data_IF_132470163336
#
_entry.id   IF_132470163336
#
_cell.length_a   1.000
_cell.length_b   1.000
_cell.length_c   1.000
_cell.angle_alpha   90.00
_cell.angle_beta   90.00
_cell.angle_gamma   90.00
#
_symmetry.space_group_name_H-M   'P 1'
#
loop_
_entity.id
_entity.type
_entity.pdbx_description
1 polymer ?
#
# COMPACT_ATOMS: atom_id res chain seq x y z
N UNK A 1 -59.04 32.29 -23.35
CA UNK A 1 -58.52 31.09 -23.77
C UNK A 1 -58.07 30.21 -22.48
N UNK A 2 -58.52 29.62 -21.58
CA UNK A 2 -57.95 29.65 -20.07
C UNK A 2 -57.41 27.87 -20.28
N UNK A 3 -56.21 28.05 -19.78
CA UNK A 3 -55.38 27.01 -19.84
C UNK A 3 -55.52 25.62 -19.00
N UNK A 4 -56.69 26.06 -18.21
CA UNK A 4 -57.35 24.27 -17.16
C UNK A 4 -58.05 24.09 -17.26
N UNK A 5 -58.17 23.42 -18.59
CA UNK A 5 -59.12 22.55 -19.22
C UNK A 5 -58.69 21.13 -19.90
N UNK A 6 -57.58 20.17 -19.44
CA UNK A 6 -57.74 19.30 -20.21
C UNK A 6 -56.70 18.31 -19.42
N UNK A 7 -57.49 18.31 -18.25
CA UNK A 7 -57.19 16.74 -17.37
C UNK A 7 -57.86 16.27 -16.53
N UNK A 8 -58.58 15.02 -17.32
CA UNK A 8 -59.64 14.18 -16.91
C UNK A 8 -60.06 13.60 -18.02
N UNK A 9 -59.58 12.32 -17.80
CA UNK A 9 -59.72 11.13 -18.84
C UNK A 9 -58.84 10.48 -19.40
N UNK A 10 -58.21 9.49 -18.38
CA UNK A 10 -57.95 8.26 -18.89
C UNK A 10 -57.45 7.19 -17.63
N UNK A 11 -58.15 6.89 -17.12
CA UNK A 11 -58.14 5.83 -16.47
C UNK A 11 -58.07 4.47 -16.80
N UNK A 12 -57.02 3.96 -16.77
CA UNK A 12 -57.18 2.14 -17.17
C UNK A 12 -55.84 1.69 -16.75
N UNK A 13 -55.51 0.71 -15.65
CA UNK A 13 -54.36 -0.68 -16.09
C UNK A 13 -53.16 -0.53 -16.22
N UNK A 14 -52.86 -0.40 -14.77
CA UNK A 14 -51.28 -1.05 -14.66
C UNK A 14 -51.60 -2.40 -14.39
N UNK A 15 -50.81 -2.67 -16.01
CA UNK A 15 -50.12 -4.16 -16.35
C UNK A 15 -49.05 -3.74 -16.05
N UNK A 16 -48.50 -4.61 -14.51
CA UNK A 16 -47.15 -4.69 -14.04
C UNK A 16 -46.62 -5.76 -14.88
N UNK A 17 -45.78 -5.34 -16.01
CA UNK A 17 -44.71 -6.17 -17.04
C UNK A 17 -43.75 -6.20 -16.17
N UNK A 18 -43.40 -7.05 -14.82
CA UNK A 18 -42.02 -7.42 -14.26
C UNK A 18 -41.22 -8.25 -15.46
N UNK A 19 -40.65 -7.48 -16.25
CA UNK A 19 -39.23 -7.64 -17.16
C UNK A 19 -38.11 -8.09 -15.85
N UNK A 20 -38.17 -9.32 -15.73
CA UNK A 20 -37.19 -10.31 -15.24
C UNK A 20 -36.08 -10.35 -15.49
N UNK A 21 -35.39 -9.26 -15.78
CA UNK A 21 -34.05 -9.45 -16.26
C UNK A 21 -33.00 -10.23 -15.35
N UNK A 22 -32.66 -11.36 -15.49
CA UNK A 22 -31.98 -12.12 -15.23
C UNK A 22 -30.92 -11.66 -15.48
N UNK A 23 -30.31 -11.56 -15.15
CA UNK A 23 -28.46 -11.06 -15.18
C UNK A 23 -27.49 -12.27 -14.48
N UNK A 24 -27.44 -13.14 -15.42
CA UNK A 24 -26.75 -14.24 -14.99
C UNK A 24 -25.71 -13.43 -13.79
N UNK A 25 -25.52 -13.84 -12.69
CA UNK A 25 -24.73 -13.83 -12.00
C UNK A 25 -23.57 -14.42 -12.09
N UNK A 26 -22.47 -14.17 -12.91
CA UNK A 26 -21.15 -14.72 -13.27
C UNK A 26 -20.53 -15.10 -11.66
N UNK A 27 -20.73 -15.94 -11.69
CA UNK A 27 -20.02 -16.39 -10.19
C UNK A 27 -18.58 -16.81 -11.07
N UNK A 28 -17.46 -15.50 -10.72
CA UNK A 28 -16.46 -15.45 -11.25
C UNK A 28 -16.09 -17.04 -10.58
N UNK A 29 -15.76 -17.89 -10.82
CA UNK A 29 -14.65 -18.88 -10.77
C UNK A 29 -13.87 -18.15 -9.63
N UNK A 30 -13.30 -18.07 -8.53
CA UNK A 30 -11.90 -17.80 -7.36
C UNK A 30 -11.11 -18.44 -8.58
N UNK A 31 -10.39 -17.68 -9.13
CA UNK A 31 -8.84 -18.05 -10.01
C UNK A 31 -8.22 -17.99 -8.45
N UNK A 32 -7.18 -19.49 -8.21
CA UNK A 32 -6.54 -19.49 -7.82
C UNK A 32 -5.63 -17.90 -7.85
N UNK A 33 -5.63 -17.82 -6.54
CA UNK A 33 -4.82 -16.54 -7.06
C UNK A 33 -3.05 -17.26 -7.52
N UNK A 34 -2.30 -16.64 -8.12
CA UNK A 34 -1.20 -17.29 -9.05
C UNK A 34 -0.67 -17.33 -7.58
N UNK A 35 0.38 -18.34 -7.30
CA UNK A 35 1.28 -18.18 -5.85
C UNK A 35 2.53 -17.46 -6.68
N UNK A 36 2.99 -16.52 -6.61
CA UNK A 36 4.54 -15.87 -6.37
C UNK A 36 4.59 -15.79 -5.48
N UNK A 37 6.26 -15.45 -5.36
CA UNK A 37 7.64 -15.36 -4.47
C UNK A 37 8.42 -14.67 -4.59
N UNK A 38 9.62 -14.25 -4.06
CA UNK A 38 10.29 -13.46 -4.37
C UNK A 38 11.90 -14.39 -5.11
N UNK A 39 11.74 -15.61 -4.90
CA UNK A 39 12.72 -16.87 -5.31
C UNK A 39 12.53 -17.82 -6.18
N UNK A 40 13.10 -18.58 -7.02
CA UNK A 40 12.76 -19.87 -7.78
C UNK A 40 11.90 -19.63 -8.70
N UNK A 41 10.68 -20.27 -8.77
CA UNK A 41 10.31 -20.71 -10.32
C UNK A 41 9.08 -19.42 -10.09
N UNK A 42 8.37 -19.00 -8.84
CA UNK A 42 7.80 -18.32 -8.81
C UNK A 42 8.36 -16.56 -8.39
N UNK A 43 10.08 -16.43 -8.59
CA UNK A 43 10.52 -15.10 -7.95
C UNK A 43 10.28 -13.90 -8.92
N UNK A 44 10.89 -12.77 -8.58
CA UNK A 44 10.82 -11.92 -9.25
C UNK A 44 10.71 -11.38 -10.78
N UNK A 45 11.66 -12.10 -11.28
CA UNK A 45 11.84 -12.40 -12.81
C UNK A 45 10.84 -13.13 -14.10
N UNK A 46 10.28 -13.49 -13.13
CA UNK A 46 8.65 -14.38 -13.46
C UNK A 46 7.30 -14.03 -13.19
N UNK A 47 7.34 -13.01 -12.74
CA UNK A 47 5.70 -12.93 -11.97
C UNK A 47 5.11 -12.39 -12.84
N UNK A 48 5.81 -11.29 -14.33
CA UNK A 48 4.80 -11.17 -15.64
C UNK A 48 3.97 -12.29 -16.26
N UNK A 49 5.05 -13.29 -16.07
CA UNK A 49 4.48 -14.32 -16.59
C UNK A 49 3.76 -15.52 -15.77
N UNK A 50 3.26 -15.43 -14.43
CA UNK A 50 2.83 -16.29 -13.65
C UNK A 50 0.95 -16.15 -13.97
N UNK A 51 0.94 -15.38 -14.39
CA UNK A 51 -0.29 -14.50 -14.67
C UNK A 51 -0.74 -13.41 -15.69
N UNK A 52 -2.07 -13.41 -16.62
CA UNK A 52 -2.20 -12.57 -17.41
C UNK A 52 -2.44 -11.11 -16.44
N UNK A 53 -3.03 -11.21 -15.02
CA UNK A 53 -3.00 -10.35 -14.53
C UNK A 53 -1.76 -9.75 -13.80
N UNK A 54 -0.74 -10.19 -13.68
CA UNK A 54 1.08 -9.97 -13.73
C UNK A 54 1.65 -8.89 -15.10
N UNK A 55 0.94 -9.27 -15.68
CA UNK A 55 1.95 -8.89 -17.17
C UNK A 55 2.15 -7.06 -17.40
N UNK A 56 1.77 -6.54 -16.03
CA UNK A 56 2.57 -5.32 -16.20
C UNK A 56 3.78 -5.30 -14.85
N UNK A 57 4.38 -6.40 -14.30
CA UNK A 57 5.47 -6.41 -13.80
C UNK A 57 6.53 -6.26 -15.05
N UNK A 58 6.14 -6.86 -15.66
CA UNK A 58 7.12 -7.49 -17.03
C UNK A 58 7.22 -6.03 -17.68
N UNK A 59 6.25 -5.48 -18.22
CA UNK A 59 5.52 -4.18 -19.41
C UNK A 59 5.43 -3.37 -18.88
N UNK A 60 5.12 -3.14 -17.52
CA UNK A 60 5.22 -1.67 -16.88
C UNK A 60 6.31 -0.60 -17.00
N UNK A 61 6.44 0.48 -17.45
CA UNK A 61 7.62 1.42 -17.35
C UNK A 61 7.69 2.28 -16.41
N UNK A 62 6.34 2.24 -15.56
CA UNK A 62 6.34 2.98 -14.11
C UNK A 62 6.64 2.18 -13.01
N UNK A 63 7.23 1.86 -12.87
CA UNK A 63 7.83 0.56 -11.98
C UNK A 63 8.23 0.74 -10.89
N UNK A 64 8.12 0.49 -9.54
CA UNK A 64 8.87 0.29 -8.10
C UNK A 64 9.53 -0.49 -7.47
N UNK A 65 10.21 -0.79 -7.22
CA UNK A 65 11.23 0.64 -6.57
C UNK A 65 12.06 1.23 -7.16
N UNK A 66 12.63 2.17 -7.05
CA UNK A 66 13.17 2.93 -7.40
C UNK A 66 14.70 3.56 -6.58
N UNK A 67 15.64 3.95 -7.26
CA UNK A 67 16.83 4.62 -6.51
C UNK A 67 16.59 6.58 -6.77
N UNK A 68 16.57 6.89 -5.51
CA UNK A 68 16.14 8.16 -5.47
C UNK A 68 17.13 9.29 -5.51
N UNK A 69 17.46 8.73 -5.57
CA UNK A 69 19.12 9.43 -6.40
C UNK A 69 18.58 10.67 -7.47
N UNK A 70 19.28 12.07 -7.55
CA UNK A 70 19.31 13.10 -8.92
C UNK A 70 17.79 13.37 -8.26
N UNK A 71 17.19 13.66 -7.36
CA UNK A 71 15.83 14.04 -7.20
C UNK A 71 15.81 15.70 -7.31
N UNK A 72 14.98 16.26 -7.85
CA UNK A 72 14.59 17.19 -8.22
C UNK A 72 14.02 18.20 -6.88
N UNK A 73 14.94 19.48 -6.20
CA UNK A 73 14.03 20.09 -5.39
C UNK A 73 12.98 20.71 -5.71
N UNK A 74 11.84 20.60 -4.82
CA UNK A 74 10.83 20.69 -5.52
C UNK A 74 9.69 21.72 -3.66
N UNK A 75 8.90 22.57 -4.16
CA UNK A 75 8.17 23.02 -2.98
C UNK A 75 7.02 22.28 -3.00
N UNK A 76 6.93 21.48 -1.98
CA UNK A 76 5.97 20.11 -2.17
C UNK A 76 5.16 20.28 -0.88
N UNK A 77 3.76 20.29 -0.81
CA UNK A 77 2.93 20.40 -0.23
C UNK A 77 2.83 19.73 1.00
N UNK A 78 2.84 20.42 1.83
CA UNK A 78 2.98 19.25 3.78
C UNK A 78 1.78 18.28 3.52
N UNK A 79 2.33 17.11 3.98
CA UNK A 79 1.19 15.81 4.25
C UNK A 79 0.68 16.53 5.34
N UNK A 80 -1.02 16.50 5.29
CA UNK A 80 -1.11 16.74 6.49
C UNK A 80 -1.76 14.72 7.24
N UNK A 81 -1.84 14.89 8.17
CA UNK A 81 -1.51 13.13 8.93
C UNK A 81 -2.49 13.41 9.80
N UNK A 82 -4.17 12.72 10.14
CA UNK A 82 -4.75 12.60 10.44
C UNK A 82 -5.00 11.14 11.18
N UNK A 83 -3.88 10.76 12.15
CA UNK A 83 -4.02 9.32 12.92
C UNK A 83 -4.07 9.32 13.97
N UNK A 84 -4.65 8.02 14.34
CA UNK A 84 -5.20 7.59 16.03
C UNK A 84 -4.37 6.44 16.41
N UNK A 85 -4.49 6.04 17.03
CA UNK A 85 -4.55 4.97 17.55
C UNK A 85 -5.49 3.83 17.20
N UNK A 86 -5.10 2.66 16.60
CA UNK A 86 -5.48 1.13 16.00
C UNK A 86 -5.56 0.11 17.10
N UNK A 87 -6.43 -0.85 17.46
CA UNK A 87 -5.99 -2.31 17.80
C UNK A 87 -4.74 -2.76 16.88
N UNK A 88 -4.03 -3.15 17.44
CA UNK A 88 -2.93 -4.29 16.89
C UNK A 88 -3.75 -5.51 15.64
N UNK A 89 -3.84 -5.47 14.35
CA UNK A 89 -4.33 -6.43 13.99
C UNK A 89 -3.51 -7.13 13.31
N UNK A 90 -2.49 -7.75 13.33
CA UNK A 90 -1.21 -8.31 12.58
C UNK A 90 -1.62 -9.93 11.89
N UNK A 91 -0.56 -10.33 11.06
CA UNK A 91 -1.01 -11.24 9.92
C UNK A 91 0.48 -11.23 9.10
N UNK A 92 0.78 -12.88 9.35
CA UNK A 92 1.85 -13.26 8.34
C UNK A 92 1.06 -13.41 7.07
N UNK A 93 1.37 -12.96 6.42
CA UNK A 93 0.87 -13.71 4.78
C UNK A 93 1.25 -14.12 3.68
N UNK A 94 2.53 -14.38 4.12
CA UNK A 94 3.36 -15.62 3.54
C UNK A 94 4.29 -14.75 3.00
N UNK A 95 4.23 -12.97 2.74
CA UNK A 95 4.93 -12.52 1.73
C UNK A 95 5.83 -11.13 2.63
N UNK A 96 5.08 -10.83 3.66
CA UNK A 96 5.52 -10.00 4.95
C UNK A 96 4.47 -10.32 5.65
N UNK A 97 4.96 -9.40 7.24
CA UNK A 97 4.37 -9.22 8.29
C UNK A 97 3.56 -7.87 8.08
N UNK A 98 2.23 -8.04 7.98
CA UNK A 98 0.79 -6.65 7.58
C UNK A 98 0.19 -6.49 9.04
N UNK A 99 0.19 -5.32 9.21
CA UNK A 99 -0.78 -4.97 10.42
C UNK A 99 -1.86 -3.95 9.60
N UNK A 100 -3.10 -4.60 9.66
CA UNK A 100 -3.89 -3.78 9.36
C UNK A 100 -4.88 -2.88 10.27
N UNK A 101 -5.23 -1.87 9.44
CA UNK A 101 -5.55 -0.71 10.35
C UNK A 101 -7.50 -0.32 10.26
N UNK A 102 -7.60 0.23 11.31
CA UNK A 102 -9.24 0.37 11.32
C UNK A 102 -9.35 1.54 10.37
N UNK A 103 -10.67 1.73 10.06
CA UNK A 103 -11.04 3.26 9.22
C UNK A 103 -10.78 4.48 10.22
N UNK A 104 -11.30 5.79 9.44
CA UNK A 104 -11.12 6.92 10.13
C UNK A 104 -9.43 7.33 10.41
N UNK A 105 -8.28 6.85 9.68
CA UNK A 105 -7.18 7.84 9.31
C UNK A 105 -6.63 7.83 8.44
N UNK A 106 -6.08 9.01 8.08
CA UNK A 106 -6.05 9.47 6.81
C UNK A 106 -4.84 10.22 6.64
N UNK A 107 -4.40 10.20 5.51
CA UNK A 107 -3.24 11.65 4.94
C UNK A 107 -4.28 12.21 3.86
N UNK A 108 -3.73 13.96 3.95
CA UNK A 108 -4.33 14.59 2.93
C UNK A 108 -3.15 15.07 2.12
N UNK A 109 -3.36 14.67 0.87
CA UNK A 109 -1.97 14.58 0.03
C UNK A 109 -2.61 15.83 -1.04
N UNK A 110 -1.96 16.96 -1.14
CA UNK A 110 -2.59 17.59 -2.18
C UNK A 110 -3.54 18.34 -2.06
N UNK A 111 -4.62 17.59 -2.22
CA UNK A 111 -6.47 18.15 -2.08
C UNK A 111 -7.33 17.05 -1.98
N UNK A 112 -6.70 16.18 -1.98
CA UNK A 112 -6.96 14.46 -1.71
C UNK A 112 -6.98 13.64 -0.40
N UNK A 113 -7.79 13.17 -0.13
CA UNK A 113 -8.06 12.64 1.50
C UNK A 113 -7.34 10.96 1.01
N UNK A 114 -6.70 10.49 1.28
CA UNK A 114 -6.59 8.85 1.51
C UNK A 114 -6.06 8.07 3.07
N UNK A 115 -7.23 7.13 2.61
CA UNK A 115 -7.01 6.59 4.06
C UNK A 115 -6.43 5.48 4.43
N UNK A 116 -6.04 5.34 5.62
CA UNK A 116 -4.67 4.25 6.07
C UNK A 116 -5.67 2.91 6.01
N UNK A 117 -4.83 1.92 5.34
CA UNK A 117 -5.58 0.91 5.06
C UNK A 117 -4.69 -0.28 5.71
N UNK A 118 -3.39 0.12 5.70
CA UNK A 118 -2.18 -1.39 6.20
C UNK A 118 -0.75 -0.48 6.65
N UNK A 119 -0.44 -1.50 7.17
CA UNK A 119 1.40 -1.03 6.59
C UNK A 119 1.69 -2.55 6.71
N UNK A 120 3.03 -2.06 6.21
CA UNK A 120 3.85 -3.74 6.24
C UNK A 120 5.60 -3.73 6.02
N UNK A 121 6.30 -4.52 5.89
CA UNK A 121 7.79 -4.11 6.27
C UNK A 121 8.51 -5.28 5.23
N UNK A 122 9.44 -4.83 4.68
CA UNK A 122 10.51 -5.19 3.37
C UNK A 122 11.74 -5.21 3.67
N UNK A 123 12.52 -6.43 4.03
CA UNK A 123 13.82 -6.78 4.70
C UNK A 123 14.83 -7.31 3.11
N UNK A 124 15.39 -6.49 2.98
CA UNK A 124 15.84 -5.42 2.55
C UNK A 124 15.03 -3.71 2.40
N UNK A 125 15.69 -2.89 2.31
CA UNK A 125 14.82 -1.82 1.83
C UNK A 125 14.47 -1.99 0.35
N UNK A 126 13.06 -1.93 -0.07
CA UNK A 126 13.39 -1.98 -1.66
C UNK A 126 13.85 -0.44 -1.95
N UNK A 127 13.51 0.66 -1.73
CA UNK A 127 13.76 1.74 -1.80
C UNK A 127 15.65 1.84 -2.17
N UNK A 128 16.17 2.63 -2.20
CA UNK A 128 17.55 3.00 -2.18
C UNK A 128 17.63 4.54 -2.35
N UNK A 129 18.80 4.89 -1.54
CA UNK A 129 19.42 6.25 -1.59
C UNK A 129 20.82 6.23 -2.50
N UNK A 130 21.14 6.44 -3.97
CA UNK A 130 22.95 6.25 -4.21
C UNK A 130 23.01 4.99 -4.14
N UNK A 131 22.32 4.34 -4.73
CA UNK A 131 22.01 2.65 -5.01
C UNK A 131 22.52 2.04 -3.73
N UNK A 132 22.27 2.35 -2.36
CA UNK A 132 22.73 1.97 -1.21
C UNK A 132 21.34 1.42 -0.86
N UNK A 133 20.92 0.19 -0.33
CA UNK A 133 19.95 0.16 0.38
C UNK A 133 20.16 0.48 1.91
N UNK A 134 18.67 0.25 2.81
CA UNK A 134 18.81 0.47 4.35
C UNK A 134 18.30 -1.23 4.61
N UNK A 135 18.88 -1.23 5.94
CA UNK A 135 18.26 -2.26 6.86
C UNK A 135 16.91 -2.98 6.49
N UNK A 136 15.68 -1.77 6.52
CA UNK A 136 14.79 -2.16 6.15
C UNK A 136 13.74 -0.95 5.62
N UNK A 137 12.52 -1.23 5.10
CA UNK A 137 11.30 -0.34 5.44
C UNK A 137 10.20 -0.77 5.12
N UNK A 138 9.59 0.56 5.53
CA UNK A 138 7.97 -0.17 5.80
C UNK A 138 7.33 0.97 5.35
N UNK A 139 6.24 0.25 4.71
CA UNK A 139 5.05 1.20 3.61
C UNK A 139 3.84 1.06 4.60
N UNK A 140 3.45 2.26 4.46
CA UNK A 140 2.18 2.60 4.92
C UNK A 140 1.31 2.54 3.70
N UNK A 141 0.47 1.95 3.39
CA UNK A 141 -0.42 2.00 2.13
C UNK A 141 -1.44 2.32 2.68
N UNK A 142 -1.96 4.04 1.54
CA UNK A 142 -3.13 4.32 2.01
C UNK A 142 -3.98 4.63 0.86
N UNK A 143 -5.40 4.56 0.56
CA UNK A 143 -6.51 4.23 -0.61
C UNK A 143 -7.72 5.70 -0.06
N UNK A 144 -7.56 5.99 -1.55
CA UNK A 144 -8.74 7.40 -1.42
C UNK A 144 -10.40 6.34 -1.52
N UNK A 145 -11.22 7.14 -1.76
CA UNK A 145 -12.59 6.54 -2.32
C UNK A 145 -12.65 6.48 -3.59
N UNK A 146 -12.09 6.91 -4.37
CA UNK A 146 -11.89 6.65 -5.75
C UNK A 146 -11.32 5.50 -5.81
N UNK A 147 -10.26 5.10 -5.32
CA UNK A 147 -9.43 3.50 -5.13
C UNK A 147 -8.36 4.09 -5.40
N UNK A 148 -7.77 5.70 -5.53
CA UNK A 148 -6.44 5.41 -5.80
C UNK A 148 -5.56 5.75 -4.85
N UNK A 149 -3.89 4.98 -4.98
CA UNK A 149 -3.38 4.62 -4.06
C UNK A 149 -2.09 5.49 -3.31
N UNK A 150 -2.09 5.84 -2.43
CA UNK A 150 -0.86 6.55 -2.07
C UNK A 150 -0.05 5.64 -1.22
N UNK A 151 1.26 5.46 -0.87
CA UNK A 151 2.06 4.56 -0.48
C UNK A 151 2.76 5.84 0.43
N UNK A 152 3.21 5.72 1.88
CA UNK A 152 4.40 6.55 2.47
C UNK A 152 5.26 5.31 3.05
N UNK A 153 6.78 5.55 2.13
CA UNK A 153 7.69 4.54 2.43
C UNK A 153 8.70 5.01 3.66
N UNK A 154 9.04 4.80 4.83
CA UNK A 154 9.69 5.11 5.58
C UNK A 154 11.40 4.17 5.48
N UNK A 155 12.42 4.57 5.48
CA UNK A 155 13.47 3.55 5.90
C UNK A 155 13.94 3.90 6.55
N UNK A 156 14.66 2.37 7.03
CA UNK A 156 15.03 1.56 8.57
C UNK A 156 16.15 1.71 8.45
N UNK A 157 17.20 2.40 9.27
CA UNK A 157 18.62 1.92 9.64
C UNK A 157 18.78 1.34 10.77
N UNK A 158 19.71 0.64 11.00
CA UNK A 158 20.26 0.13 12.30
C UNK A 158 20.32 1.64 13.23
N UNK A 159 20.32 1.34 14.69
CA UNK A 159 20.50 2.28 15.14
C UNK A 159 19.91 1.86 16.62
N UNK A 160 19.12 3.25 17.70
CA UNK A 160 18.60 3.01 18.72
C UNK A 160 17.48 1.65 18.69
N UNK A 161 17.20 1.08 19.15
CA UNK A 161 15.64 0.33 20.24
C UNK A 161 14.56 1.58 19.60
N UNK A 162 13.58 0.91 18.45
CA UNK A 162 12.62 1.27 18.37
C UNK A 162 11.26 1.37 19.34
N UNK A 163 10.96 1.83 20.20
CA UNK A 163 9.94 1.44 21.17
C UNK A 163 8.25 1.19 20.52
N UNK A 164 8.15 2.17 19.52
CA UNK A 164 6.43 1.83 19.16
C UNK A 164 6.79 0.54 17.89
N UNK A 165 7.70 -0.16 17.65
CA UNK A 165 7.81 -1.04 16.93
C UNK A 165 7.77 -2.42 17.43
N UNK A 166 8.45 -2.38 19.15
CA UNK A 166 8.32 -3.60 20.37
C UNK A 166 6.90 -4.42 20.39
N UNK A 167 5.76 -3.73 20.39
CA UNK A 167 4.63 -4.71 20.49
C UNK A 167 4.22 -5.03 19.02
N UNK A 168 4.65 -4.85 18.19
CA UNK A 168 4.58 -5.44 16.59
C UNK A 168 5.20 -6.47 17.07
N UNK A 169 6.63 -6.60 16.97
CA UNK A 169 7.37 -7.60 17.42
C UNK A 169 6.81 -8.54 18.27
N UNK A 170 6.61 -8.19 19.51
CA UNK A 170 6.47 -9.52 20.10
C UNK A 170 5.10 -10.33 19.98
N UNK A 171 3.85 -9.68 19.05
CA UNK A 171 2.86 -9.96 18.55
C UNK A 171 2.85 -10.79 17.05
N UNK A 172 4.17 -10.98 16.46
CA UNK A 172 4.18 -11.53 15.19
C UNK A 172 3.76 -13.08 15.30
N UNK A 173 2.84 -13.52 14.24
CA UNK A 173 2.36 -14.45 13.48
C UNK A 173 3.35 -15.29 13.44
N UNK A 174 2.84 -16.73 13.18
CA UNK A 174 3.62 -17.59 12.02
C UNK A 174 2.81 -17.47 10.83
N UNK A 175 3.77 -18.05 10.03
CA UNK A 175 3.24 -18.00 8.53
C UNK A 175 2.01 -18.73 8.45
N UNK A 176 1.16 -18.12 7.67
CA UNK A 176 -0.46 -18.60 7.54
C UNK A 176 -1.44 -18.77 8.50
N UNK A 177 -0.63 -18.22 9.35
CA UNK A 177 -1.94 -17.56 10.81
C UNK A 177 -3.18 -16.87 10.33
N UNK A 178 -4.43 -17.22 10.80
CA UNK A 178 -5.56 -16.22 10.38
C UNK A 178 -5.20 -14.76 11.10
N UNK A 179 -5.22 -13.55 10.64
CA UNK A 179 -4.98 -12.59 11.41
C UNK A 179 -5.59 -12.47 13.04
N UNK A 180 -4.60 -12.23 13.69
CA UNK A 180 -4.32 -11.46 15.20
C UNK A 180 -5.09 -10.54 15.58
N UNK A 181 -5.90 -10.62 16.15
CA UNK A 181 -6.78 -8.76 17.07
C UNK A 181 -5.94 -9.30 18.59
N UNK A 182 -5.31 -8.14 18.70
CA UNK A 182 -4.52 -8.11 19.88
C UNK A 182 -5.14 -6.87 20.66
N UNK A 183 -6.40 -6.64 20.90
CA UNK A 183 -6.78 -5.59 21.61
C UNK A 183 -6.18 -5.02 22.70
N UNK A 184 -5.50 -5.38 23.27
CA UNK A 184 -4.89 -4.68 24.64
C UNK A 184 -3.55 -4.04 24.12
N UNK A 185 -2.94 -4.06 22.64
CA UNK A 185 -2.24 -3.04 22.49
C UNK A 185 -2.72 -2.91 21.19
N UNK A 186 -2.61 -1.55 21.52
CA UNK A 186 -2.48 -0.26 19.89
C UNK A 186 -1.26 -0.17 19.83
N UNK A 187 -1.71 0.60 18.20
CA UNK A 187 -0.76 0.97 17.25
C UNK A 187 -0.96 2.36 16.86
N UNK A 188 -0.16 3.31 16.76
CA UNK A 188 -0.04 4.60 16.32
C UNK A 188 0.46 4.58 15.14
N UNK A 189 0.55 4.86 13.92
CA UNK A 189 1.29 4.71 12.61
C UNK A 189 2.35 5.83 12.04
N UNK A 190 1.84 7.00 13.09
CA UNK A 190 2.48 8.41 13.28
C UNK A 190 3.74 8.28 13.35
N UNK A 191 3.72 7.58 14.97
CA UNK A 191 4.92 7.12 15.75
C UNK A 191 6.50 6.48 14.77
N UNK A 192 5.95 5.79 13.42
CA UNK A 192 6.79 5.03 12.55
C UNK A 192 7.39 6.34 11.17
N UNK A 193 6.97 7.67 11.33
CA UNK A 193 7.51 8.62 10.98
C UNK A 193 8.34 9.65 11.36
N UNK A 194 9.64 10.03 10.90
CA UNK A 194 10.74 10.38 11.38
C UNK A 194 10.22 11.97 11.63
N UNK A 195 11.12 12.81 12.71
CA UNK A 195 10.42 13.69 12.98
C UNK A 195 10.44 15.13 11.77
N UNK A 196 11.73 15.02 10.98
CA UNK A 196 11.61 15.70 9.63
C UNK A 196 10.51 15.16 8.87
N UNK A 197 9.64 15.97 8.27
CA UNK A 197 8.86 15.36 7.26
C UNK A 197 8.89 15.68 5.59
N UNK A 198 10.36 15.87 5.84
CA UNK A 198 11.04 16.32 3.88
C UNK A 198 10.76 14.40 3.77
N UNK A 199 10.15 15.00 2.13
CA UNK A 199 10.30 13.71 1.65
C UNK A 199 10.89 13.43 0.15
N UNK A 200 10.71 12.29 -0.91
CA UNK A 200 10.74 12.18 -1.82
C UNK A 200 9.34 11.88 -2.21
N UNK A 201 9.11 12.63 -3.39
CA UNK A 201 7.64 12.04 -4.45
C UNK A 201 7.93 11.41 -5.86
N UNK A 202 7.18 10.24 -5.84
CA UNK A 202 7.10 10.31 -7.71
C UNK A 202 5.76 9.26 -7.89
N UNK A 203 5.56 9.37 -9.26
CA UNK A 203 4.15 8.47 -9.25
C UNK A 203 5.21 7.26 -9.74
N UNK A 204 4.29 6.01 -9.52
CA UNK A 204 4.77 4.45 -10.21
C UNK A 204 3.59 3.55 -9.61
N UNK A 205 4.47 2.22 -9.10
CA UNK A 205 3.28 0.93 -9.15
C UNK A 205 3.21 0.33 -7.81
N UNK A 206 2.71 -0.28 -7.64
CA UNK A 206 3.19 -1.47 -6.46
C UNK A 206 4.46 -2.26 -6.44
N UNK A 207 5.11 -2.26 -5.32
CA UNK A 207 6.45 -3.22 -5.32
C UNK A 207 6.21 -4.69 -5.40
N UNK A 208 4.60 -5.24 -5.36
CA UNK A 208 4.61 -6.73 -5.52
C UNK A 208 3.47 -6.98 -6.86
N UNK A 209 2.91 -8.47 -6.91
CA UNK A 209 2.29 -8.45 -8.31
C UNK A 209 0.65 -8.07 -7.61
N UNK A 210 -0.25 -7.61 -8.38
CA UNK A 210 -0.04 -7.15 -9.67
C UNK A 210 0.73 -6.08 -10.48
N UNK A 211 1.66 -5.24 -9.75
CA UNK A 211 2.65 -4.21 -10.11
C UNK A 211 1.56 -3.58 -10.82
N UNK A 212 0.99 -2.99 -10.40
CA UNK A 212 -0.33 -1.93 -10.83
C UNK A 212 -0.19 -0.38 -10.37
N UNK A 213 0.39 -0.11 -12.29
CA UNK A 213 0.73 1.30 -11.76
C UNK A 213 -0.34 2.57 -11.37
N UNK A 214 0.06 3.70 -11.63
CA UNK A 214 -0.99 4.84 -10.55
C UNK A 214 -0.52 4.98 -9.04
N UNK A 215 0.38 4.48 -8.81
CA UNK A 215 0.50 4.73 -7.45
C UNK A 215 1.26 5.83 -6.58
N UNK A 216 0.88 6.92 -6.43
CA UNK A 216 1.92 8.02 -5.45
C UNK A 216 2.58 7.81 -4.42
N UNK A 217 3.72 7.64 -4.56
CA UNK A 217 4.86 7.57 -3.44
C UNK A 217 5.33 8.61 -3.00
N UNK A 218 5.77 8.32 -1.31
CA UNK A 218 6.33 9.47 -0.63
C UNK A 218 7.05 8.56 0.41
N UNK A 219 8.69 8.99 -0.29
CA UNK A 219 9.12 8.31 0.50
C UNK A 219 9.70 9.18 1.78
N UNK A 220 9.97 9.04 3.06
CA UNK A 220 10.94 10.00 4.17
C UNK A 220 12.63 10.00 3.54
N UNK A 221 12.51 11.23 3.50
CA UNK A 221 14.27 11.32 3.39
C UNK A 221 15.12 11.53 4.52
N UNK A 222 14.69 11.28 5.81
CA UNK A 222 15.16 10.67 7.01
C UNK A 222 14.82 9.74 7.24
N UNK A 223 15.91 8.98 7.52
CA UNK A 223 15.20 7.61 8.10
C UNK A 223 15.36 7.27 9.54
N UNK A 224 14.05 6.52 10.06
CA UNK A 224 14.48 6.48 11.57
C UNK A 224 15.23 4.92 12.28
N UNK A 225 15.48 5.22 12.89
CA UNK A 225 16.76 3.81 13.68
C UNK A 225 15.40 2.68 14.47
N UNK A 226 16.25 1.69 14.52
CA UNK A 226 15.68 0.34 14.52
C UNK A 226 16.99 -1.01 15.34
N UNK A 227 16.70 -0.84 16.72
CA UNK A 227 18.11 -1.66 16.64
C UNK A 227 18.10 -3.28 16.18
N UNK A 228 19.46 -4.04 16.08
CA UNK A 228 19.56 -4.78 15.57
C UNK A 228 18.73 -6.09 15.91
N UNK A 229 18.63 -6.01 17.54
CA UNK A 229 17.84 -7.03 17.59
C UNK A 229 16.35 -7.15 17.01
N UNK A 230 16.01 -5.82 16.62
CA UNK A 230 14.69 -5.86 16.19
C UNK A 230 14.58 -5.88 14.64
N UNK A 231 15.68 -5.76 14.11
CA UNK A 231 16.02 -6.16 12.74
C UNK A 231 16.05 -7.54 12.54
N UNK A 232 17.00 -8.14 12.96
CA UNK A 232 17.11 -9.47 13.16
C UNK A 232 16.11 -10.62 13.46
N UNK A 233 14.56 -10.00 13.77
CA UNK A 233 13.50 -10.80 14.34
C UNK A 233 12.55 -10.89 12.91
N UNK A 234 12.67 -10.26 11.91
CA UNK A 234 12.31 -10.20 10.83
C UNK A 234 12.42 -11.53 9.99
N UNK A 235 13.49 -11.63 9.28
CA UNK A 235 14.17 -12.85 8.14
C UNK A 235 13.82 -14.14 9.13
N UNK A 236 13.96 -14.56 10.28
CA UNK A 236 13.26 -15.51 10.62
C UNK A 236 12.24 -15.92 10.30
N UNK A 237 11.05 -15.18 10.16
CA UNK A 237 9.55 -15.25 9.62
C UNK A 237 9.38 -14.76 8.38
N UNK A 238 10.32 -14.33 7.65
CA UNK A 238 10.05 -13.79 5.92
C UNK A 238 11.20 -14.47 5.31
N UNK A 239 11.36 -14.84 4.38
CA UNK A 239 12.54 -14.61 3.12
C UNK A 239 12.68 -13.24 2.72
N UNK A 240 14.28 -12.74 2.50
CA UNK A 240 14.22 -11.60 1.66
C UNK A 240 12.95 -11.40 0.78
N UNK A 241 12.64 -10.30 1.36
CA UNK A 241 10.96 -9.62 0.27
C UNK A 241 11.25 -8.49 -0.30
N UNK A 242 12.24 -7.77 -1.17
CA UNK A 242 12.35 -6.75 -1.46
C UNK A 242 12.54 -7.03 -2.91
N UNK A 243 11.87 -6.45 -3.93
CA UNK A 243 11.92 -6.81 -4.88
C UNK A 243 13.27 -5.49 -5.93
N UNK A 244 13.83 -6.14 -6.38
CA UNK A 244 14.97 -4.98 -7.07
C UNK A 244 14.71 -4.14 -7.75
N UNK A 245 15.60 -2.77 -7.96
CA UNK A 245 15.26 -1.91 -8.22
C UNK A 245 14.85 -1.48 -9.77
N UNK A 246 13.53 -0.80 -9.76
CA UNK A 246 13.51 -0.58 -11.28
C UNK A 246 13.40 0.32 -11.78
N UNK A 247 14.02 0.55 -13.37
CA UNK A 247 14.44 1.85 -14.08
C UNK A 247 13.79 3.09 -13.52
N UNK A 248 14.22 4.26 -13.69
CA UNK A 248 13.32 5.65 -13.51
C UNK A 248 12.77 5.91 -15.05
N UNK A 249 13.20 5.40 -15.92
CA UNK A 249 13.08 5.70 -17.62
C UNK A 249 12.68 7.10 -17.14
N UNK A 250 11.64 7.47 -17.97
CA UNK A 250 11.10 9.20 -18.20
C UNK A 250 10.33 9.76 -17.23
N UNK A 251 10.45 8.98 -15.73
CA UNK A 251 9.89 9.63 -14.24
C UNK A 251 10.50 10.75 -14.07
N UNK A 252 10.18 11.61 -12.76
CA UNK A 252 11.04 12.54 -12.05
C UNK A 252 10.48 12.03 -10.66
N UNK A 253 11.95 12.21 -9.69
CA UNK A 253 11.75 12.37 -8.57
C UNK A 253 11.82 13.86 -8.03
N UNK A 254 11.10 14.21 -6.95
CA UNK A 254 10.81 15.48 -6.54
C UNK A 254 11.31 15.14 -4.99
N UNK A 255 11.94 16.06 -4.47
CA UNK A 255 12.51 16.09 -3.34
C UNK A 255 11.48 16.92 -2.13
N UNK A 256 11.32 17.15 -1.39
CA UNK A 256 11.26 18.89 -0.50
C UNK A 256 12.29 19.53 -0.31
N UNK A 257 12.48 20.22 -0.06
CA UNK A 257 13.34 21.10 0.58
C UNK A 257 13.49 21.69 2.05
#
# INVERSE_FOLDING_TARGET
MDRRTLLKLFGFGALEISFGVSFPSRVSAVGQEADWGYNGESGVEKWGNLSPEFQVCKTGIQQSPIDLHRAIAAQLSPIEIDDRESPLRIVNNGHTIQVNYEPGRSIKLDAQIFNLVQFHFQDPSEHTIDKKPFDMELHLVHRSEAGALAVIGVLLKQGQHNAALQPIGDAFPNRNEPEQVVKTVKVNAEQFLPKDRKVYRYFSSLTTPPCSQGVNWIVMQQPIEISQNQIQRFPKLISIDARPVQPLNNRFVLRSS
#
